data_IF_217614502459
#
_entry.id   IF_217614502459
#
_cell.length_a   1.000
_cell.length_b   1.000
_cell.length_c   1.000
_cell.angle_alpha   90.00
_cell.angle_beta   90.00
_cell.angle_gamma   90.00
#
_symmetry.space_group_name_H-M   'P 1'
#
loop_
_entity.id
_entity.type
_entity.pdbx_description
1 polymer ?
#
# COMPACT_ATOMS: atom_id res chain seq x y z
N UNK A 1 -15.02 -70.28 -66.59
CA UNK A 1 -15.02 -68.74 -67.36
C UNK A 1 -16.46 -68.93 -66.94
N UNK A 2 -16.91 -67.85 -65.57
CA UNK A 2 -16.31 -67.39 -64.22
C UNK A 2 -17.22 -67.46 -63.56
N UNK A 3 -16.63 -68.05 -62.08
CA UNK A 3 -17.09 -67.57 -60.99
C UNK A 3 -16.69 -66.74 -60.64
N UNK A 4 -17.64 -65.60 -60.21
CA UNK A 4 -17.09 -64.67 -58.94
C UNK A 4 -18.50 -63.62 -58.03
N UNK A 5 -18.90 -64.40 -57.09
CA UNK A 5 -19.75 -63.32 -56.63
C UNK A 5 -20.20 -63.86 -55.20
N UNK A 6 -19.61 -65.25 -54.95
CA UNK A 6 -19.71 -65.42 -53.59
C UNK A 6 -18.75 -64.94 -52.17
N UNK A 7 -17.43 -64.32 -52.47
CA UNK A 7 -16.72 -64.13 -51.38
C UNK A 7 -16.66 -62.67 -50.99
N UNK A 8 -17.38 -62.08 -52.23
CA UNK A 8 -17.75 -60.67 -51.72
C UNK A 8 -18.84 -60.64 -50.73
N UNK A 9 -19.93 -61.07 -51.15
CA UNK A 9 -20.69 -61.55 -50.25
C UNK A 9 -20.92 -62.11 -48.79
N UNK A 10 -20.06 -63.19 -48.54
CA UNK A 10 -19.43 -63.53 -47.69
C UNK A 10 -18.76 -62.44 -46.53
N UNK A 11 -18.34 -61.60 -47.32
CA UNK A 11 -16.91 -61.12 -46.57
C UNK A 11 -18.12 -59.70 -45.92
N UNK A 12 -19.23 -59.70 -46.94
CA UNK A 12 -20.27 -58.28 -46.53
C UNK A 12 -20.74 -58.68 -45.33
N UNK A 13 -21.19 -60.12 -45.10
CA UNK A 13 -22.00 -60.66 -43.93
C UNK A 13 -21.12 -60.63 -42.67
N UNK A 14 -20.04 -61.04 -42.73
CA UNK A 14 -18.87 -61.21 -41.69
C UNK A 14 -19.16 -59.53 -41.47
N UNK A 15 -19.03 -58.51 -42.17
CA UNK A 15 -18.86 -57.04 -41.75
C UNK A 15 -19.88 -56.80 -41.10
N UNK A 16 -21.32 -57.13 -41.91
CA UNK A 16 -22.66 -57.11 -40.88
C UNK A 16 -22.48 -57.39 -39.87
N UNK A 17 -21.89 -58.95 -39.37
CA UNK A 17 -22.07 -60.00 -38.09
C UNK A 17 -21.71 -58.86 -36.91
N UNK A 18 -20.21 -58.24 -37.73
CA UNK A 18 -19.90 -57.51 -36.55
C UNK A 18 -19.56 -56.08 -36.17
N UNK A 19 -20.93 -55.34 -37.12
CA UNK A 19 -21.51 -54.18 -37.05
C UNK A 19 -22.77 -54.24 -36.28
N UNK A 20 -23.54 -55.51 -36.44
CA UNK A 20 -24.25 -56.09 -35.36
C UNK A 20 -24.26 -56.42 -33.86
N UNK A 21 -23.28 -56.80 -33.60
CA UNK A 21 -22.28 -57.37 -32.46
C UNK A 21 -22.16 -56.09 -31.61
N UNK A 22 -21.52 -54.92 -32.34
CA UNK A 22 -21.22 -54.19 -31.73
C UNK A 22 -22.58 -53.28 -31.45
N UNK A 23 -23.51 -52.80 -32.36
CA UNK A 23 -24.55 -51.98 -32.16
C UNK A 23 -25.74 -53.56 -31.16
N UNK A 24 -25.13 -54.74 -30.87
CA UNK A 24 -25.78 -55.11 -29.48
C UNK A 24 -25.35 -54.91 -28.53
N UNK A 25 -24.22 -54.83 -28.25
CA UNK A 25 -23.74 -54.03 -27.26
C UNK A 25 -24.01 -52.94 -26.65
N UNK A 26 -23.54 -52.11 -27.30
CA UNK A 26 -24.28 -50.39 -27.20
C UNK A 26 -25.79 -50.76 -26.72
N UNK A 27 -26.37 -51.44 -27.24
CA UNK A 27 -27.84 -51.43 -26.88
C UNK A 27 -28.30 -52.40 -25.62
N UNK A 28 -27.95 -53.14 -24.80
CA UNK A 28 -27.57 -53.27 -23.56
C UNK A 28 -26.95 -52.62 -22.68
N UNK A 29 -25.92 -51.77 -22.80
CA UNK A 29 -25.36 -51.15 -22.13
C UNK A 29 -26.39 -49.64 -22.18
N UNK A 30 -27.13 -49.09 -23.47
CA UNK A 30 -28.30 -48.44 -23.05
C UNK A 30 -29.40 -48.80 -22.41
N UNK A 31 -29.98 -50.25 -22.56
CA UNK A 31 -31.05 -50.94 -21.60
C UNK A 31 -30.61 -50.89 -19.97
N UNK A 32 -29.40 -51.01 -19.60
CA UNK A 32 -28.71 -50.96 -18.38
C UNK A 32 -29.19 -49.86 -18.08
N UNK A 33 -28.37 -48.25 -18.75
CA UNK A 33 -28.82 -46.96 -18.24
C UNK A 33 -30.06 -46.99 -18.02
N UNK A 34 -31.22 -47.23 -19.10
CA UNK A 34 -31.98 -46.87 -18.81
C UNK A 34 -32.90 -47.61 -17.87
N UNK A 35 -32.60 -48.54 -17.09
CA UNK A 35 -33.21 -49.06 -16.03
C UNK A 35 -32.83 -48.44 -14.88
N UNK A 36 -31.29 -48.39 -14.52
CA UNK A 36 -30.64 -47.61 -13.62
C UNK A 36 -31.45 -46.28 -13.25
N UNK A 37 -32.02 -45.57 -14.31
CA UNK A 37 -32.46 -44.47 -14.59
C UNK A 37 -33.90 -44.71 -13.87
N UNK A 38 -34.67 -45.30 -14.45
CA UNK A 38 -35.80 -45.93 -14.28
C UNK A 38 -35.89 -45.81 -12.32
N UNK A 39 -34.96 -47.08 -12.14
CA UNK A 39 -34.60 -46.79 -10.17
C UNK A 39 -34.46 -45.52 -9.71
N UNK A 40 -33.87 -44.87 -9.96
CA UNK A 40 -32.78 -43.39 -9.27
C UNK A 40 -34.79 -42.94 -9.81
N UNK A 41 -35.02 -42.84 -11.19
CA UNK A 41 -36.73 -42.24 -10.59
C UNK A 41 -37.61 -42.38 -9.98
N UNK A 42 -37.36 -43.79 -9.74
CA UNK A 42 -38.25 -44.65 -8.87
C UNK A 42 -38.05 -44.31 -7.16
N UNK A 43 -36.88 -44.02 -6.64
CA UNK A 43 -35.79 -43.64 -5.40
C UNK A 43 -35.99 -42.52 -5.08
N UNK A 44 -35.43 -41.33 -6.13
CA UNK A 44 -36.19 -40.27 -6.41
C UNK A 44 -37.74 -39.07 -6.03
N UNK A 45 -38.50 -40.40 -6.90
CA UNK A 45 -39.97 -40.41 -6.68
C UNK A 45 -40.42 -40.57 -4.79
N UNK A 46 -39.88 -41.84 -4.37
CA UNK A 46 -40.27 -41.48 -2.70
C UNK A 46 -39.27 -40.96 -1.87
N UNK A 47 -38.29 -40.54 -2.23
CA UNK A 47 -37.47 -39.98 -1.36
C UNK A 47 -38.10 -38.07 -1.26
N UNK A 48 -38.63 -38.18 -2.66
CA UNK A 48 -38.88 -36.53 -2.60
C UNK A 48 -40.38 -36.32 -2.48
N UNK A 49 -41.61 -37.46 -2.30
CA UNK A 49 -42.28 -37.66 -1.59
C UNK A 49 -42.31 -37.68 -0.24
N UNK A 50 -41.26 -38.14 0.70
CA UNK A 50 -40.92 -38.03 2.07
C UNK A 50 -40.80 -37.05 2.52
N UNK A 51 -39.51 -36.13 1.55
CA UNK A 51 -38.86 -35.13 2.00
C UNK A 51 -40.10 -33.87 2.01
N UNK A 52 -40.86 -34.25 0.86
CA UNK A 52 -41.81 -32.85 0.47
C UNK A 52 -42.97 -33.20 1.78
N UNK A 53 -43.65 -34.34 2.62
CA UNK A 53 -44.37 -34.35 3.09
C UNK A 53 -43.98 -33.64 4.68
N UNK A 54 -42.68 -33.87 4.69
CA UNK A 54 -41.77 -33.52 5.91
C UNK A 54 -41.83 -32.21 5.85
N UNK A 55 -41.45 -31.62 5.13
CA UNK A 55 -41.37 -29.61 4.64
C UNK A 55 -42.70 -29.41 4.66
N UNK A 56 -43.63 -29.91 4.44
CA UNK A 56 -45.47 -30.05 4.38
C UNK A 56 -45.46 -29.78 5.87
N UNK A 57 -45.40 -30.72 6.68
CA UNK A 57 -45.38 -30.69 8.22
C UNK A 57 -44.58 -29.91 8.65
N UNK A 58 -43.22 -29.58 8.62
CA UNK A 58 -42.54 -28.28 9.48
C UNK A 58 -43.02 -27.12 9.10
N UNK A 59 -43.65 -26.59 7.56
CA UNK A 59 -43.82 -25.47 7.43
C UNK A 59 -45.51 -25.30 7.63
N UNK A 60 -45.98 -25.79 8.42
CA UNK A 60 -47.42 -25.36 9.15
C UNK A 60 -47.53 -24.89 10.64
N UNK A 61 -45.92 -25.17 10.86
CA UNK A 61 -45.40 -24.59 11.67
C UNK A 61 -45.06 -22.70 11.36
N UNK A 62 -45.05 -22.29 10.03
CA UNK A 62 -44.19 -21.12 9.34
C UNK A 62 -45.68 -20.58 8.27
N UNK A 63 -46.93 -21.33 8.25
CA UNK A 63 -47.61 -21.17 7.72
C UNK A 63 -48.24 -20.17 7.60
N UNK A 64 -48.37 -18.77 8.74
CA UNK A 64 -48.52 -17.48 8.12
C UNK A 64 -48.24 -16.41 7.17
N UNK A 65 -46.97 -17.23 6.24
CA UNK A 65 -45.72 -16.83 5.85
C UNK A 65 -45.72 -17.50 4.38
N UNK A 66 -46.62 -18.44 3.66
CA UNK A 66 -46.12 -19.38 2.66
C UNK A 66 -47.46 -20.06 2.49
N UNK A 67 -47.80 -19.66 1.25
CA UNK A 67 -49.32 -20.63 0.98
C UNK A 67 -48.73 -22.03 -0.11
N UNK A 68 -49.46 -22.71 0.01
CA UNK A 68 -49.36 -23.66 -0.47
C UNK A 68 -48.76 -23.66 -2.29
N UNK A 69 -49.16 -22.76 -2.69
CA UNK A 69 -48.52 -22.45 -3.96
C UNK A 69 -47.18 -21.43 -4.66
N UNK A 70 -46.44 -20.96 -3.21
CA UNK A 70 -45.43 -20.68 -3.70
C UNK A 70 -44.29 -21.57 -3.94
N UNK A 71 -43.86 -22.64 -3.50
CA UNK A 71 -43.16 -23.83 -4.02
C UNK A 71 -43.46 -24.07 -5.08
N UNK A 72 -44.23 -24.39 -6.17
CA UNK A 72 -44.38 -24.54 -6.98
C UNK A 72 -44.44 -23.17 -8.14
N UNK A 73 -44.78 -22.16 -7.95
CA UNK A 73 -44.02 -20.79 -8.14
C UNK A 73 -42.75 -20.87 -8.22
N UNK A 74 -41.96 -21.24 -7.06
CA UNK A 74 -40.44 -21.06 -6.75
C UNK A 74 -40.00 -22.16 -7.70
N UNK A 75 -40.01 -23.05 -7.60
CA UNK A 75 -39.95 -24.62 -8.33
C UNK A 75 -39.72 -24.05 -10.13
N UNK A 76 -40.95 -23.23 -10.07
CA UNK A 76 -41.73 -22.75 -11.81
C UNK A 76 -40.33 -21.93 -11.95
N UNK A 77 -40.08 -20.53 -11.25
CA UNK A 77 -39.20 -20.04 -11.43
C UNK A 77 -38.19 -20.05 -11.37
N UNK A 78 -37.55 -21.09 -10.74
CA UNK A 78 -36.13 -21.96 -10.24
C UNK A 78 -36.08 -22.62 -11.71
N UNK A 79 -36.55 -23.25 -12.67
CA UNK A 79 -36.55 -23.54 -13.82
C UNK A 79 -36.68 -23.05 -14.87
N UNK A 80 -37.39 -22.13 -14.69
CA UNK A 80 -36.99 -21.20 -15.70
C UNK A 80 -36.11 -20.09 -15.76
N UNK A 81 -35.25 -19.88 -14.45
CA UNK A 81 -34.11 -19.24 -14.53
C UNK A 81 -32.85 -20.23 -14.55
N UNK A 82 -32.94 -21.30 -14.92
CA UNK A 82 -31.84 -22.30 -15.08
C UNK A 82 -30.74 -22.03 -16.00
N UNK A 83 -30.82 -20.71 -16.92
CA UNK A 83 -29.68 -20.03 -17.52
C UNK A 83 -29.21 -19.06 -16.79
N UNK A 84 -29.98 -18.30 -15.78
CA UNK A 84 -29.14 -17.36 -14.90
C UNK A 84 -28.60 -17.92 -13.74
N UNK A 85 -29.33 -19.35 -13.89
CA UNK A 85 -28.39 -20.40 -12.57
C UNK A 85 -26.86 -20.65 -13.38
N UNK A 86 -27.32 -21.16 -13.88
CA UNK A 86 -26.11 -21.71 -15.08
C UNK A 86 -25.33 -20.50 -15.37
N UNK A 87 -24.84 -19.36 -15.82
CA UNK A 87 -24.32 -18.23 -15.64
C UNK A 87 -23.63 -17.80 -14.24
N UNK A 88 -24.24 -17.80 -13.49
CA UNK A 88 -23.88 -17.76 -11.48
C UNK A 88 -22.63 -18.67 -11.81
N UNK A 89 -23.08 -19.93 -12.30
CA UNK A 89 -22.23 -21.16 -11.69
C UNK A 89 -20.84 -20.80 -12.59
N UNK A 90 -21.13 -20.71 -13.62
CA UNK A 90 -19.95 -19.90 -14.87
C UNK A 90 -19.42 -19.20 -13.87
N UNK A 91 -19.71 -17.70 -13.49
CA UNK A 91 -18.96 -17.17 -12.39
C UNK A 91 -18.66 -17.06 -11.46
N UNK A 92 -18.86 -18.61 -10.80
CA UNK A 92 -18.53 -19.03 -9.89
C UNK A 92 -16.61 -19.68 -9.89
N UNK A 93 -17.44 -20.38 -11.13
CA UNK A 93 -15.96 -21.53 -11.76
C UNK A 93 -14.83 -20.20 -11.80
N UNK A 94 -15.15 -19.72 -12.55
CA UNK A 94 -14.04 -18.08 -12.81
C UNK A 94 -13.42 -17.43 -12.34
N UNK A 95 -14.75 -17.29 -10.98
CA UNK A 95 -13.49 -16.61 -9.35
C UNK A 95 -13.21 -17.76 -9.04
N UNK A 96 -12.97 -18.86 -8.79
CA UNK A 96 -12.59 -20.31 -8.09
C UNK A 96 -11.13 -20.04 -8.57
N UNK A 97 -11.40 -20.22 -10.11
CA UNK A 97 -10.22 -20.17 -11.22
C UNK A 97 -9.35 -19.31 -10.56
N UNK A 98 -9.95 -17.50 -10.71
CA UNK A 98 -9.15 -16.62 -10.42
C UNK A 98 -8.28 -16.98 -8.89
N UNK A 99 -9.04 -17.28 -8.06
CA UNK A 99 -8.42 -17.54 -6.64
C UNK A 99 -7.38 -18.65 -6.52
N UNK A 100 -7.87 -19.11 -7.35
CA UNK A 100 -6.64 -20.47 -7.16
C UNK A 100 -5.41 -20.25 -8.19
N UNK A 101 -5.44 -19.18 -9.00
CA UNK A 101 -4.27 -18.39 -9.66
C UNK A 101 -3.90 -17.10 -8.86
N UNK A 102 -4.85 -16.34 -8.29
CA UNK A 102 -4.34 -15.76 -7.43
C UNK A 102 -3.50 -15.60 -6.04
N UNK A 103 -4.04 -17.04 -5.37
CA UNK A 103 -3.63 -17.67 -4.19
C UNK A 103 -2.09 -17.44 -4.12
N UNK A 104 -1.03 -18.82 -5.42
CA UNK A 104 0.26 -18.72 -5.42
C UNK A 104 1.05 -16.96 -5.07
N UNK A 105 0.21 -16.36 -6.31
CA UNK A 105 0.95 -14.68 -6.23
C UNK A 105 0.38 -14.16 -4.79
N UNK A 106 -0.59 -14.32 -4.28
CA UNK A 106 -0.64 -13.48 -3.25
C UNK A 106 0.27 -14.09 -2.11
N UNK A 107 0.38 -14.94 -1.87
CA UNK A 107 1.76 -15.88 -0.61
C UNK A 107 2.62 -15.34 -1.50
N UNK A 108 3.12 -14.74 -2.18
CA UNK A 108 4.62 -14.60 -2.36
C UNK A 108 4.61 -13.20 -2.26
N UNK A 109 3.24 -12.20 -2.76
CA UNK A 109 3.49 -10.86 -2.31
C UNK A 109 3.40 -10.65 -0.76
N UNK A 110 2.50 -11.69 0.34
CA UNK A 110 2.77 -11.53 1.25
C UNK A 110 4.18 -11.87 1.87
N UNK A 111 5.04 -12.69 1.41
CA UNK A 111 6.19 -13.18 2.18
C UNK A 111 7.09 -12.57 1.65
N UNK A 112 6.97 -11.22 0.73
CA UNK A 112 7.75 -11.09 0.37
C UNK A 112 7.95 -9.39 0.76
N UNK A 113 6.51 -8.93 1.20
CA UNK A 113 6.31 -7.69 1.94
C UNK A 113 6.53 -8.06 3.33
N UNK A 114 6.22 -9.59 3.71
CA UNK A 114 6.81 -9.70 5.58
C UNK A 114 8.39 -8.92 5.61
N UNK A 115 9.04 -9.84 4.54
CA UNK A 115 10.42 -9.88 4.20
C UNK A 115 11.35 -8.70 4.52
N UNK A 116 10.26 -7.63 3.69
CA UNK A 116 10.54 -6.06 3.46
C UNK A 116 9.90 -5.17 4.72
N UNK A 117 8.94 -5.59 5.39
CA UNK A 117 8.65 -5.04 6.82
C UNK A 117 9.62 -5.48 7.74
N UNK A 118 10.13 -6.98 7.49
CA UNK A 118 11.09 -7.07 8.81
C UNK A 118 12.29 -6.99 8.98
N UNK A 119 13.01 -6.34 7.40
CA UNK A 119 13.93 -5.42 6.97
C UNK A 119 14.07 -3.98 7.18
N UNK A 120 13.37 -3.68 6.85
CA UNK A 120 13.06 -2.64 7.53
C UNK A 120 12.55 -2.36 9.62
N UNK A 121 12.03 -3.07 9.76
CA UNK A 121 12.43 -2.91 11.12
C UNK A 121 13.75 -3.21 11.92
N UNK A 122 14.42 -4.70 11.35
CA UNK A 122 16.27 -4.89 11.49
C UNK A 122 16.62 -3.41 11.34
N UNK A 123 16.36 -2.66 10.31
CA UNK A 123 17.17 -1.62 10.22
C UNK A 123 16.99 -0.63 11.44
N UNK A 124 15.60 -0.50 12.29
CA UNK A 124 15.31 0.42 13.16
C UNK A 124 14.30 1.23 12.36
N UNK A 125 13.57 1.34 11.25
CA UNK A 125 12.97 2.23 10.63
C UNK A 125 11.83 2.38 11.31
N UNK A 126 11.17 1.50 11.91
CA UNK A 126 10.01 1.53 12.48
C UNK A 126 10.62 2.70 13.85
N UNK A 127 11.27 2.18 14.89
CA UNK A 127 11.94 3.26 15.34
C UNK A 127 12.10 4.56 15.16
N UNK A 128 13.13 4.64 14.57
CA UNK A 128 12.95 6.07 13.96
C UNK A 128 12.41 6.48 13.80
N UNK A 129 10.86 6.18 12.94
CA UNK A 129 9.84 6.54 12.66
C UNK A 129 8.76 7.02 13.55
N UNK A 130 8.64 6.55 14.65
CA UNK A 130 8.04 6.66 15.82
C UNK A 130 8.51 7.83 16.84
N UNK A 131 9.83 8.01 16.44
CA UNK A 131 10.83 9.11 17.08
C UNK A 131 10.37 10.15 16.31
N UNK A 132 10.58 10.30 15.31
CA UNK A 132 10.37 11.23 14.24
C UNK A 132 8.55 12.02 14.29
N UNK A 133 8.02 10.87 14.96
CA UNK A 133 6.20 11.07 14.95
C UNK A 133 6.13 11.74 16.03
N UNK A 134 6.84 11.44 17.73
CA UNK A 134 7.09 12.18 18.75
C UNK A 134 7.70 13.77 18.34
N UNK A 135 8.48 13.97 17.85
CA UNK A 135 9.22 15.37 17.68
C UNK A 135 8.10 15.90 17.03
N UNK A 136 8.03 15.15 15.82
CA UNK A 136 6.29 16.23 15.00
C UNK A 136 5.21 16.34 15.96
N UNK A 137 4.94 15.61 16.72
CA UNK A 137 3.77 16.07 17.32
C UNK A 137 4.15 16.84 18.76
N UNK A 138 5.22 16.82 19.37
CA UNK A 138 6.07 17.87 20.08
C UNK A 138 5.62 19.34 19.20
N UNK A 139 6.53 19.43 17.98
CA UNK A 139 6.04 20.59 17.42
C UNK A 139 4.37 20.90 17.02
N UNK A 140 3.73 20.07 16.47
CA UNK A 140 2.95 20.92 16.26
C UNK A 140 1.76 21.00 17.69
N UNK A 141 1.99 20.23 18.59
CA UNK A 141 1.84 21.27 19.99
C UNK A 141 2.47 22.32 20.90
N UNK A 142 3.13 22.89 20.21
CA UNK A 142 3.92 24.09 20.88
C UNK A 142 4.00 24.79 19.61
N UNK A 143 3.66 24.70 18.34
CA UNK A 143 3.34 25.37 17.71
C UNK A 143 2.17 26.01 16.62
N UNK A 144 1.87 27.30 16.76
CA UNK A 144 0.38 27.01 16.24
C UNK A 144 0.18 27.16 14.75
N UNK A 145 -0.98 26.97 14.00
CA UNK A 145 -0.89 27.24 12.73
C UNK A 145 -0.08 28.35 12.39
N UNK A 146 -0.39 29.49 12.54
CA UNK A 146 0.04 30.77 12.50
C UNK A 146 1.71 31.08 12.55
N UNK A 147 2.29 29.90 13.82
CA UNK A 147 3.64 29.98 13.44
C UNK A 147 4.42 29.05 12.38
N UNK A 148 3.73 27.60 11.75
CA UNK A 148 3.94 26.78 10.67
C UNK A 148 3.82 27.89 9.17
N UNK A 149 2.86 29.08 9.08
CA UNK A 149 2.74 29.98 7.81
C UNK A 149 3.94 30.92 8.18
N UNK A 150 4.30 31.60 9.45
CA UNK A 150 5.84 32.24 9.51
C UNK A 150 6.78 32.14 9.18
N UNK A 151 6.77 30.50 9.78
CA UNK A 151 8.40 29.88 9.24
C UNK A 151 8.45 29.36 7.62
N UNK A 152 7.23 29.13 7.05
CA UNK A 152 7.24 28.32 5.86
C UNK A 152 7.46 30.27 4.47
N UNK A 153 6.85 30.66 4.81
CA UNK A 153 6.93 32.30 4.79
C UNK A 153 8.72 33.21 4.46
N UNK A 154 9.11 32.54 5.75
CA UNK A 154 10.56 33.06 5.92
C UNK A 154 11.96 31.40 5.83
N UNK A 155 11.20 30.44 5.13
CA UNK A 155 12.15 29.24 5.01
C UNK A 155 13.04 29.61 4.34
N UNK A 156 13.03 30.26 3.02
CA UNK A 156 14.12 30.44 2.10
C UNK A 156 15.10 31.57 3.04
N UNK A 157 14.92 32.72 3.48
CA UNK A 157 16.19 33.32 4.19
C UNK A 157 16.40 32.27 5.45
N UNK A 158 15.44 31.65 5.86
CA UNK A 158 16.54 30.50 7.10
C UNK A 158 17.31 29.68 6.39
N UNK A 159 17.16 28.88 5.32
CA UNK A 159 17.59 28.15 4.15
C UNK A 159 18.91 28.43 4.01
N UNK A 160 18.94 29.69 3.19
CA UNK A 160 19.99 31.04 2.98
C UNK A 160 21.07 30.95 4.18
N UNK A 161 20.77 31.53 5.51
CA UNK A 161 21.56 31.62 6.69
C UNK A 161 22.49 30.47 7.05
N UNK A 162 21.43 29.13 6.71
CA UNK A 162 22.02 27.72 7.22
C UNK A 162 23.23 27.38 6.20
N UNK A 163 22.88 27.76 4.81
CA UNK A 163 23.68 27.46 3.95
C UNK A 163 25.20 28.31 3.67
N UNK A 164 24.78 29.22 4.30
CA UNK A 164 26.01 30.62 4.61
C UNK A 164 26.49 29.86 6.24
N UNK A 165 26.00 29.66 6.86
CA UNK A 165 26.83 29.04 8.00
C UNK A 165 27.20 28.01 7.74
N UNK A 166 27.10 27.10 7.10
CA UNK A 166 27.45 25.81 6.31
C UNK A 166 29.02 25.95 5.21
N UNK A 167 28.92 26.74 4.97
CA UNK A 167 29.84 27.32 4.39
C UNK A 167 31.52 27.18 4.83
N UNK A 168 32.41 25.94 4.12
CA UNK A 168 33.82 25.57 4.93
C UNK A 168 34.35 26.48 5.31
N UNK A 169 34.19 28.10 5.16
CA UNK A 169 34.42 29.21 5.95
C UNK A 169 34.89 29.32 7.19
N UNK A 170 33.13 29.05 7.53
CA UNK A 170 32.18 29.45 8.27
C UNK A 170 32.22 27.80 9.77
N UNK A 171 32.54 26.87 8.75
CA UNK A 171 32.78 25.86 9.57
C UNK A 171 34.15 25.43 10.18
N UNK A 172 35.13 26.00 9.53
CA UNK A 172 36.41 25.72 9.92
C UNK A 172 36.77 26.82 10.87
N UNK A 173 36.30 27.82 10.91
CA UNK A 173 35.78 29.16 11.95
C UNK A 173 35.20 28.74 13.44
N UNK A 174 34.32 28.10 13.08
CA UNK A 174 33.18 27.11 14.62
C UNK A 174 34.18 26.47 15.11
N UNK A 175 34.76 25.49 14.13
CA UNK A 175 35.87 24.03 14.51
C UNK A 175 36.66 24.70 15.27
N UNK A 176 37.53 25.95 14.99
CA UNK A 176 38.70 26.34 15.46
C UNK A 176 38.16 26.94 16.76
N UNK A 177 37.38 27.99 16.78
CA UNK A 177 36.84 28.14 18.22
C UNK A 177 36.56 27.51 18.96
N UNK A 178 35.67 26.24 18.97
CA UNK A 178 35.52 25.38 19.43
C UNK A 178 36.81 24.47 20.29
N UNK A 179 37.62 24.00 19.20
CA UNK A 179 39.22 23.76 19.73
C UNK A 179 40.06 24.44 20.76
N UNK A 180 39.96 26.11 20.30
CA UNK A 180 40.34 27.04 21.57
C UNK A 180 40.02 26.59 22.68
N UNK A 181 38.38 26.82 22.55
CA UNK A 181 37.98 26.59 23.70
C UNK A 181 38.26 25.55 24.56
N UNK A 182 38.19 24.25 24.27
CA UNK A 182 38.87 23.21 24.57
C UNK A 182 39.93 23.20 25.79
N UNK A 183 41.13 23.71 24.74
CA UNK A 183 42.53 23.89 24.99
C UNK A 183 42.18 25.19 26.16
N UNK A 184 41.45 25.87 26.70
CA UNK A 184 41.69 27.25 27.42
C UNK A 184 41.22 26.24 28.76
N UNK A 185 42.46 26.03 29.93
CA UNK A 185 41.62 25.47 31.22
C UNK A 185 41.89 26.61 31.96
N UNK A 186 40.07 27.23 32.04
CA UNK A 186 40.05 28.50 32.89
C UNK A 186 40.56 28.71 34.15
N UNK A 187 40.54 27.38 34.58
CA UNK A 187 40.90 26.79 36.12
C UNK A 187 42.38 27.14 36.45
N UNK A 188 43.38 27.28 35.77
CA UNK A 188 44.69 27.23 35.80
C UNK A 188 45.32 28.47 34.93
N UNK A 189 44.07 29.39 34.84
CA UNK A 189 44.94 30.73 34.07
C UNK A 189 45.45 31.62 35.23
N UNK A 190 46.49 32.88 35.01
CA UNK A 190 47.04 33.12 35.93
C UNK A 190 46.78 34.63 36.22
N UNK A 191 45.91 34.86 37.14
CA UNK A 191 45.56 36.28 37.18
C UNK A 191 46.49 37.27 36.93
N UNK A 192 45.71 38.24 35.74
CA UNK A 192 46.98 39.38 35.09
C UNK A 192 46.81 40.33 35.84
N UNK A 193 47.98 40.90 36.29
CA UNK A 193 47.83 42.26 37.12
C UNK A 193 47.84 43.32 36.08
N UNK A 194 47.32 44.46 36.81
CA UNK A 194 47.02 46.14 35.81
C UNK A 194 47.73 46.13 34.61
N UNK A 195 48.85 46.36 35.28
CA UNK A 195 50.26 46.92 34.79
C UNK A 195 50.62 45.45 33.44
N UNK A 196 50.06 44.38 33.61
CA UNK A 196 51.16 43.46 33.16
C UNK A 196 49.75 43.11 31.58
N UNK A 197 48.40 43.60 31.98
CA UNK A 197 47.24 43.98 31.29
C UNK A 197 47.64 44.85 29.77
N UNK A 198 48.06 46.57 30.68
CA UNK A 198 48.40 47.13 29.79
C UNK A 198 49.70 46.92 29.35
N UNK A 199 50.66 45.93 29.22
CA UNK A 199 51.98 45.98 28.16
C UNK A 199 50.89 44.40 27.62
N UNK A 200 50.77 44.11 27.92
CA UNK A 200 49.76 42.78 27.04
C UNK A 200 49.25 43.43 26.02
N UNK A 201 47.98 44.69 25.92
CA UNK A 201 47.35 45.10 25.29
C UNK A 201 48.60 45.99 24.07
N UNK A 202 49.45 46.31 24.53
CA UNK A 202 50.57 46.95 23.67
C UNK A 202 51.32 45.92 23.14
N UNK A 203 50.87 44.81 22.84
CA UNK A 203 51.19 43.69 22.17
C UNK A 203 50.85 43.62 20.81
N UNK A 204 51.66 43.71 19.58
CA UNK A 204 51.82 43.46 17.92
C UNK A 204 50.34 42.92 17.53
N UNK A 205 50.38 41.81 18.03
CA UNK A 205 49.01 40.73 17.82
C UNK A 205 47.76 41.43 18.79
N UNK A 206 47.48 41.91 19.47
CA UNK A 206 46.78 42.81 20.73
C UNK A 206 46.14 44.10 19.66
N UNK A 207 47.32 44.70 19.08
CA UNK A 207 47.12 45.69 18.17
C UNK A 207 46.42 45.63 17.24
N UNK A 208 46.50 45.00 16.80
CA UNK A 208 46.44 43.99 15.28
C UNK A 208 44.77 43.70 15.51
N UNK A 209 44.61 42.72 16.19
CA UNK A 209 43.39 42.68 16.50
C UNK A 209 42.40 43.35 17.18
N UNK A 210 42.68 44.78 17.81
CA UNK A 210 42.11 45.96 18.14
C UNK A 210 41.97 46.28 16.48
N UNK A 211 42.41 46.89 15.86
CA UNK A 211 42.57 46.81 14.20
C UNK A 211 41.45 46.61 13.56
N UNK A 212 41.26 45.30 13.82
CA UNK A 212 40.60 44.31 12.96
C UNK A 212 39.12 44.48 13.47
N UNK A 213 38.89 44.86 15.00
CA UNK A 213 37.72 45.20 15.42
C UNK A 213 37.02 46.32 15.23
N UNK A 214 37.82 47.35 15.44
CA UNK A 214 37.69 48.38 15.32
C UNK A 214 37.20 48.69 13.74
N UNK A 215 37.66 47.97 12.79
CA UNK A 215 37.65 47.68 11.28
C UNK A 215 36.12 47.64 11.13
N UNK A 216 36.01 46.09 11.57
CA UNK A 216 34.78 45.40 11.90
C UNK A 216 33.56 45.89 12.22
N UNK A 217 33.59 46.84 13.38
CA UNK A 217 32.37 47.52 13.89
C UNK A 217 32.18 48.50 13.23
N UNK A 218 33.31 49.20 12.21
CA UNK A 218 33.20 50.35 11.20
C UNK A 218 32.37 50.14 9.91
N UNK A 219 32.52 48.71 9.27
CA UNK A 219 31.68 47.87 8.36
C UNK A 219 30.58 47.60 8.78
N UNK A 220 30.06 46.93 9.74
CA UNK A 220 28.89 47.33 10.53
C UNK A 220 28.56 48.10 10.41
N UNK A 221 28.72 49.14 11.14
CA UNK A 221 27.64 50.50 11.12
C UNK A 221 27.55 51.04 9.53
N UNK A 222 28.46 50.87 8.90
CA UNK A 222 27.89 51.46 7.37
C UNK A 222 27.16 50.92 6.54
N UNK A 223 26.48 49.50 7.34
CA UNK A 223 25.73 48.42 6.61
C UNK A 223 24.61 48.63 7.09
N UNK A 224 24.31 49.36 8.00
CA UNK A 224 23.38 49.70 9.07
C UNK A 224 21.95 50.29 8.36
N UNK A 225 22.52 51.23 7.64
CA UNK A 225 21.26 52.41 7.32
C UNK A 225 20.70 52.19 5.99
N UNK A 226 19.18 52.11 6.22
CA UNK A 226 17.92 51.81 5.53
C UNK A 226 18.10 52.96 4.83
N UNK A 227 17.56 53.00 3.93
CA UNK A 227 17.69 54.04 2.51
C UNK A 227 16.53 54.76 3.25
N UNK A 228 16.85 55.70 4.19
CA UNK A 228 15.68 57.39 4.70
C UNK A 228 14.97 56.94 3.78
N UNK A 229 13.70 56.89 3.09
CA UNK A 229 12.43 57.34 2.36
C UNK A 229 12.20 58.61 2.87
N UNK A 230 12.72 60.13 2.00
CA UNK A 230 12.51 61.26 2.13
C UNK A 230 11.06 61.55 2.20
N UNK A 231 10.21 61.86 2.61
CA UNK A 231 8.84 62.19 2.91
C UNK A 231 8.69 62.85 1.00
N UNK A 232 7.66 62.02 0.06
CA UNK A 232 7.11 63.05 -0.68
C UNK A 232 6.39 64.14 -0.48
N UNK A 233 7.21 65.21 -1.05
CA UNK A 233 6.65 66.49 -0.93
C UNK A 233 5.32 66.40 -1.87
N UNK A 234 3.67 66.40 -1.06
CA UNK A 234 2.78 66.88 -1.71
C UNK A 234 2.63 67.96 -3.03
N UNK A 235 2.99 67.69 -4.10
CA UNK A 235 2.59 69.11 -4.93
C UNK A 235 0.97 68.79 -5.07
N UNK A 236 0.40 70.14 -5.65
CA UNK A 236 -1.20 70.10 -5.33
C UNK A 236 -0.86 69.93 -6.67
N UNK A 237 -2.13 69.09 -7.73
CA UNK A 237 -2.33 69.22 -9.06
C UNK A 237 -3.26 70.29 -8.77
N UNK A 238 -3.03 70.63 -10.28
CA UNK A 238 -4.13 72.05 -10.73
C UNK A 238 -5.46 71.85 -11.20
#
# INVERSE_FOLDING_TARGET
MNAPDSPALVERLEALDRKLDLVLAEVEEVRRIRREVEELKEDLARVGKDVFRSVVTELDEVSPFVHTGDFAALGKRLIRNTNTLHDLLVQLESAREFLQDATPLARQVFTDGLAKLDELDRKGYFAMGRELGRALDNVVTHFTPEDARRLADNIVVMMETLKNLTQPEMLLAVNNAMEIYRKLDFQKMQEVSLWGAFRELNQPEMRRALGFLLSFLRNLAEHQVPPTTRPTSLQPQP
#
